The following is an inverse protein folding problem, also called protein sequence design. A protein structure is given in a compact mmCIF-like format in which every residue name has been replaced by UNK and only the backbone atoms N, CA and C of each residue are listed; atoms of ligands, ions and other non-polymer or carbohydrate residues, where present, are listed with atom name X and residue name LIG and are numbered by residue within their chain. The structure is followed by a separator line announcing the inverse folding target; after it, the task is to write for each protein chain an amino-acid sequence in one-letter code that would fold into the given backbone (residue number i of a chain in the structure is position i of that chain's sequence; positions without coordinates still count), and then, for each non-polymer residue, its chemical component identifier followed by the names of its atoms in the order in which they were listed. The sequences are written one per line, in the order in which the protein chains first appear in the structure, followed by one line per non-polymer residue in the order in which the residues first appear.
data_IF_553574703572
#
_entry.id   IF_553574703572
#
_cell.length_a   1.000
_cell.length_b   1.000
_cell.length_c   1.000
_cell.angle_alpha   90.00
_cell.angle_beta   90.00
_cell.angle_gamma   90.00
#
_symmetry.space_group_name_H-M   'P 1'
#
loop_
_entity.id
_entity.type
_entity.pdbx_description
1 polymer ?
#
# COMPACT_ATOMS: atom_id res chain seq x y z
N UNK A 1 -5.49 -28.53 -30.81
CA UNK A 1 -6.91 -28.22 -29.15
C UNK A 1 -5.66 -28.87 -27.89
N UNK A 2 -5.20 -29.81 -27.87
CA UNK A 2 -4.36 -30.12 -26.89
C UNK A 2 -3.35 -28.99 -26.08
N UNK A 3 -2.31 -28.39 -27.28
CA UNK A 3 -1.72 -27.37 -27.04
C UNK A 3 -2.20 -26.41 -26.25
N UNK A 4 -3.44 -25.35 -26.17
CA UNK A 4 -4.03 -24.90 -24.92
C UNK A 4 -4.52 -25.69 -23.71
N UNK A 5 -4.78 -26.76 -23.84
CA UNK A 5 -5.22 -27.61 -22.77
C UNK A 5 -4.00 -27.64 -21.63
N UNK A 6 -2.79 -28.23 -22.12
CA UNK A 6 -1.25 -28.18 -21.50
C UNK A 6 -0.59 -26.62 -21.21
N UNK A 7 -0.83 -25.38 -22.65
CA UNK A 7 -0.79 -24.66 -21.87
C UNK A 7 -1.47 -23.88 -20.46
N UNK A 8 -2.89 -24.10 -20.46
CA UNK A 8 -3.49 -23.79 -19.42
C UNK A 8 -3.00 -24.66 -18.22
N UNK A 9 -2.76 -25.36 -18.16
CA UNK A 9 -2.56 -26.52 -17.31
C UNK A 9 -1.04 -26.48 -16.44
N UNK A 10 -0.02 -25.72 -17.61
CA UNK A 10 1.39 -25.05 -16.79
C UNK A 10 1.18 -24.11 -16.31
N UNK A 11 0.69 -23.22 -16.75
CA UNK A 11 0.07 -21.66 -16.06
C UNK A 11 0.60 -21.46 -14.73
N UNK A 12 -0.31 -22.48 -13.70
CA UNK A 12 -0.30 -22.16 -12.36
C UNK A 12 1.18 -22.45 -12.10
N UNK A 13 2.10 -23.64 -12.07
CA UNK A 13 3.46 -24.31 -12.33
C UNK A 13 4.00 -23.00 -12.35
N UNK A 14 4.17 -22.42 -13.36
CA UNK A 14 5.10 -21.65 -14.61
C UNK A 14 4.85 -20.12 -13.42
N UNK A 15 3.62 -19.95 -12.92
CA UNK A 15 3.25 -18.63 -12.43
C UNK A 15 4.17 -18.74 -10.92
N UNK A 16 3.63 -19.74 -10.46
CA UNK A 16 4.35 -19.74 -8.84
C UNK A 16 5.66 -20.38 -8.58
N UNK A 17 6.30 -20.79 -9.91
CA UNK A 17 8.00 -21.01 -9.69
C UNK A 17 8.67 -19.55 -10.53
N UNK A 18 7.79 -18.80 -10.90
CA UNK A 18 8.70 -17.71 -11.85
C UNK A 18 8.22 -16.65 -10.27
N UNK A 19 7.31 -17.04 -9.84
CA UNK A 19 7.02 -15.67 -8.66
C UNK A 19 7.58 -16.49 -7.17
N UNK A 20 7.67 -17.22 -6.89
CA UNK A 20 8.37 -17.93 -5.38
C UNK A 20 10.37 -17.52 -5.90
N UNK A 21 10.36 -18.10 -7.30
CA UNK A 21 12.13 -17.96 -7.52
C UNK A 21 12.52 -16.76 -7.51
N UNK A 22 11.40 -15.47 -7.96
CA UNK A 22 12.29 -14.06 -8.10
C UNK A 22 11.81 -13.32 -7.24
N UNK A 23 10.95 -13.75 -6.14
CA UNK A 23 10.54 -13.22 -4.68
C UNK A 23 11.43 -13.60 -3.75
N UNK A 24 12.45 -14.92 -4.03
CA UNK A 24 13.67 -15.21 -2.83
C UNK A 24 14.79 -14.76 -3.85
N UNK A 25 14.04 -14.55 -4.97
CA UNK A 25 16.01 -14.31 -5.36
C UNK A 25 16.15 -12.69 -5.19
N UNK A 26 15.28 -11.60 -5.46
CA UNK A 26 15.52 -10.17 -4.72
C UNK A 26 15.60 -10.18 -3.40
N UNK A 27 14.92 -10.92 -2.55
CA UNK A 27 15.16 -10.85 -1.03
C UNK A 27 16.79 -11.15 -0.58
N UNK A 28 17.13 -12.15 -1.24
CA UNK A 28 18.48 -13.03 -1.16
C UNK A 28 19.20 -11.75 -1.61
N UNK A 29 18.86 -11.23 -2.39
CA UNK A 29 19.93 -9.85 -3.28
C UNK A 29 19.85 -8.44 -2.41
N UNK A 30 19.00 -8.61 -1.89
CA UNK A 30 18.61 -7.20 -1.14
C UNK A 30 19.10 -6.97 0.01
N UNK A 31 19.91 -7.99 0.68
CA UNK A 31 21.47 -8.02 2.02
C UNK A 31 20.40 -7.32 2.95
N UNK A 32 21.56 -6.31 3.51
CA UNK A 32 20.77 -5.59 4.32
C UNK A 32 19.84 -3.96 4.04
N UNK A 33 19.46 -4.25 2.67
CA UNK A 33 18.23 -3.13 2.07
C UNK A 33 16.90 -4.19 2.30
N UNK A 34 16.76 -5.58 2.78
CA UNK A 34 15.44 -5.93 2.74
C UNK A 34 14.59 -5.40 4.11
N UNK A 35 13.54 -4.71 3.52
CA UNK A 35 12.69 -4.26 4.39
C UNK A 35 12.71 -2.84 4.50
N UNK A 36 13.47 -2.04 3.71
CA UNK A 36 13.51 -0.60 3.91
C UNK A 36 12.44 0.42 4.08
N UNK A 37 11.25 -0.40 3.63
CA UNK A 37 9.83 0.33 4.32
C UNK A 37 9.39 0.07 5.50
N UNK A 38 9.77 -1.49 5.85
CA UNK A 38 9.11 -2.40 6.85
C UNK A 38 10.00 -1.56 8.05
N UNK A 39 11.28 -1.11 8.03
CA UNK A 39 11.70 -0.42 9.06
C UNK A 39 11.02 1.11 9.40
N UNK A 40 10.50 1.60 8.05
CA UNK A 40 9.45 2.89 9.00
C UNK A 40 8.52 2.40 10.18
N UNK A 41 7.80 1.48 9.44
CA UNK A 41 7.05 0.75 10.34
C UNK A 41 7.35 0.46 11.82
N UNK A 42 8.00 -0.55 11.72
CA UNK A 42 8.32 -1.14 13.03
C UNK A 42 9.02 -0.23 14.06
N UNK A 43 9.97 0.96 13.44
CA UNK A 43 10.45 2.39 14.29
C UNK A 43 9.53 3.19 15.05
N UNK A 44 8.55 3.46 13.64
CA UNK A 44 7.11 3.99 14.65
C UNK A 44 6.22 3.45 15.47
N UNK A 45 6.41 1.98 15.19
CA UNK A 45 5.68 1.02 16.77
C UNK A 45 6.45 1.33 17.87
N UNK A 46 8.14 1.13 17.62
CA UNK A 46 9.11 0.94 18.71
C UNK A 46 8.96 2.52 19.23
N UNK A 47 8.50 3.48 18.60
CA UNK A 47 8.58 5.23 19.49
C UNK A 47 6.97 4.83 20.36
N UNK A 48 6.41 4.48 19.64
CA UNK A 48 5.34 4.45 20.78
C UNK A 48 5.29 3.73 21.92
N UNK A 49 5.85 2.38 21.69
CA UNK A 49 6.24 1.63 22.94
C UNK A 49 7.32 2.32 24.17
N UNK A 50 8.50 3.43 23.53
CA UNK A 50 8.88 4.47 24.05
C UNK A 50 8.04 5.55 24.54
N UNK A 51 6.82 5.71 24.23
CA UNK A 51 6.74 7.29 24.69
C UNK A 51 6.95 8.13 23.50
N UNK A 52 7.85 8.00 22.94
CA UNK A 52 8.21 8.96 21.55
C UNK A 52 7.08 9.61 20.62
N UNK A 53 6.96 10.64 20.13
CA UNK A 53 6.34 11.10 19.33
C UNK A 53 6.62 10.58 17.92
N UNK A 54 5.42 10.19 17.65
CA UNK A 54 5.03 8.95 15.77
C UNK A 54 5.63 9.67 15.06
N UNK A 55 5.47 10.99 14.95
CA UNK A 55 5.75 11.38 13.09
C UNK A 55 7.22 12.20 13.93
N UNK A 56 7.81 12.44 13.46
CA UNK A 56 9.29 13.21 13.34
C UNK A 56 9.13 14.68 12.76
N UNK A 57 9.07 15.50 13.67
CA UNK A 57 9.33 16.86 13.11
C UNK A 57 9.76 17.44 12.03
N UNK A 58 11.38 16.99 12.35
CA UNK A 58 12.28 17.71 11.36
C UNK A 58 12.00 17.06 10.02
N UNK A 59 11.38 16.07 9.55
CA UNK A 59 11.28 15.66 7.95
C UNK A 59 10.34 16.76 7.26
N UNK A 60 11.24 16.99 6.00
CA UNK A 60 10.23 17.69 5.02
C UNK A 60 10.59 17.17 3.91
N UNK A 61 11.31 15.92 3.53
CA UNK A 61 11.08 15.47 2.29
C UNK A 61 10.78 13.78 2.30
N UNK A 62 10.41 13.51 1.50
CA UNK A 62 9.88 11.96 1.15
C UNK A 62 11.50 11.30 0.61
N UNK A 63 11.60 10.22 0.80
CA UNK A 63 12.48 9.16 0.50
C UNK A 63 13.53 9.07 1.32
N UNK A 64 14.03 10.06 2.16
CA UNK A 64 15.00 9.73 3.52
C UNK A 64 14.84 7.86 4.24
N UNK A 65 15.52 7.19 4.69
CA UNK A 65 14.98 6.27 5.28
C UNK A 65 14.33 6.05 6.20
N UNK A 66 13.43 5.13 6.05
CA UNK A 66 12.46 5.05 7.92
C UNK A 66 11.43 6.20 8.10
N UNK A 67 11.24 6.82 6.85
CA UNK A 67 10.41 7.61 7.30
C UNK A 67 8.84 7.03 7.26
N UNK A 68 7.59 7.71 8.83
CA UNK A 68 6.89 7.00 8.25
C UNK A 68 5.77 7.79 7.85
N UNK A 69 4.99 7.37 7.14
CA UNK A 69 4.19 8.28 6.62
C UNK A 69 2.54 7.73 6.76
N UNK A 70 2.76 7.14 7.13
CA UNK A 70 0.80 6.06 7.49
C UNK A 70 0.01 6.55 8.05
N UNK A 71 -0.82 6.52 8.18
CA UNK A 71 -2.20 6.64 9.09
C UNK A 71 -2.02 6.22 10.78
N UNK A 72 -2.07 6.99 11.35
CA UNK A 72 -1.40 6.65 13.11
C UNK A 72 -2.31 5.07 13.28
N UNK A 73 -3.03 4.51 13.34
CA UNK A 73 -4.37 3.00 13.94
C UNK A 73 -2.86 2.14 13.20
N UNK A 74 -2.12 2.49 12.05
CA UNK A 74 -1.35 1.29 11.02
C UNK A 74 -0.41 1.08 12.09
N UNK A 75 0.33 2.58 12.58
CA UNK A 75 1.84 1.90 13.70
C UNK A 75 1.28 0.96 14.91
N UNK A 76 -0.02 1.18 15.28
CA UNK A 76 -0.53 0.27 16.45
C UNK A 76 -0.51 -1.49 15.78
N UNK A 77 -0.81 -1.28 14.47
CA UNK A 77 -0.83 -2.55 13.97
C UNK A 77 0.50 -3.99 13.53
N UNK A 78 1.19 -2.07 13.77
CA UNK A 78 3.02 -3.34 13.67
C UNK A 78 3.38 -3.12 14.99
N UNK A 79 2.74 -2.89 16.00
CA UNK A 79 3.28 -3.39 17.32
C UNK A 79 3.56 -4.89 17.29
N UNK A 80 3.24 -6.13 16.96
CA UNK A 80 3.38 -7.07 17.90
C UNK A 80 4.93 -7.53 16.02
N UNK A 81 5.25 -6.93 15.48
CA UNK A 81 5.99 -6.84 14.41
C UNK A 81 7.57 -6.49 15.45
N UNK A 82 7.57 -5.63 16.84
CA UNK A 82 8.78 -4.98 17.57
C UNK A 82 9.39 -6.08 18.56
N UNK A 83 8.02 -7.45 18.63
CA UNK A 83 8.55 -8.11 19.53
C UNK A 83 9.37 -9.37 18.88
N UNK A 84 9.48 -9.22 17.39
CA UNK A 84 10.45 -9.94 16.27
C UNK A 84 12.08 -9.93 16.51
N UNK A 85 13.16 -10.68 16.50
CA UNK A 85 14.19 -10.45 16.19
C UNK A 85 14.29 -9.66 15.15
N UNK A 86 15.19 -8.86 15.41
CA UNK A 86 15.69 -8.04 13.86
C UNK A 86 15.94 -8.59 12.97
N UNK A 87 16.60 -9.64 12.75
CA UNK A 87 17.33 -10.90 11.77
C UNK A 87 15.66 -11.27 11.07
N UNK A 88 14.50 -11.74 12.20
CA UNK A 88 13.47 -12.31 11.39
C UNK A 88 12.22 -10.72 10.84
N UNK A 89 12.18 -10.06 10.85
CA UNK A 89 11.03 -8.97 10.95
C UNK A 89 11.03 -8.31 9.51
N UNK A 90 11.71 -7.82 8.57
CA UNK A 90 12.32 -7.94 7.20
C UNK A 90 11.57 -8.94 6.50
N UNK A 91 11.98 -10.30 7.09
CA UNK A 91 11.88 -11.42 5.92
C UNK A 91 10.65 -12.01 6.09
N UNK A 92 9.71 -12.24 7.36
CA UNK A 92 8.29 -12.72 8.03
C UNK A 92 7.43 -11.08 7.28
N UNK A 93 8.06 -10.56 7.30
CA UNK A 93 7.18 -9.41 6.50
C UNK A 93 7.33 -8.97 5.06
N UNK A 94 8.43 -9.46 4.53
CA UNK A 94 8.34 -9.56 3.24
C UNK A 94 7.36 -11.06 2.27
N UNK A 95 7.99 -12.02 3.26
CA UNK A 95 6.96 -13.28 3.32
C UNK A 95 4.91 -13.39 3.00
N UNK A 96 4.75 -12.27 4.31
CA UNK A 96 3.44 -11.88 4.46
C UNK A 96 2.81 -11.13 3.23
N UNK A 97 3.74 -10.12 2.95
CA UNK A 97 3.13 -9.25 1.33
C UNK A 97 3.07 -10.20 0.10
N UNK A 98 4.21 -11.49 0.23
CA UNK A 98 3.97 -12.21 -1.07
C UNK A 98 2.85 -13.14 -0.91
N UNK A 99 2.75 -13.68 0.39
CA UNK A 99 1.14 -14.26 0.53
C UNK A 99 -0.16 -13.24 0.20
N UNK A 100 -0.05 -12.17 0.81
CA UNK A 100 -1.41 -11.14 0.13
C UNK A 100 -1.02 -10.81 -1.23
N UNK A 101 0.12 -11.02 -1.73
CA UNK A 101 -0.02 -10.56 -3.26
C UNK A 101 -1.04 -11.97 -3.73
N UNK A 102 -0.56 -13.27 -3.31
CA UNK A 102 -0.77 -14.01 -4.36
C UNK A 102 -2.48 -14.64 -3.54
N UNK A 103 -2.89 -14.06 -2.41
CA UNK A 103 -3.98 -14.04 -1.77
C UNK A 103 -5.28 -13.40 -2.66
N UNK A 104 -4.60 -12.31 -2.84
CA UNK A 104 -5.29 -10.90 -3.73
C UNK A 104 -5.62 -11.83 -4.97
N UNK A 105 -4.42 -11.81 -5.98
CA UNK A 105 -4.64 -12.23 -7.02
C UNK A 105 -5.82 -13.72 -7.29
N UNK A 106 -5.65 -14.47 -6.26
CA UNK A 106 -7.01 -15.70 -6.55
C UNK A 106 -7.78 -15.12 -6.17
N UNK A 107 -8.45 -14.26 -5.37
CA UNK A 107 -9.66 -13.67 -4.51
C UNK A 107 -10.41 -12.78 -5.66
N UNK A 108 -9.53 -12.27 -6.50
CA UNK A 108 -10.05 -11.44 -7.85
C UNK A 108 -11.29 -12.20 -8.62
N UNK A 109 -12.14 -11.37 -8.59
CA UNK A 109 -13.95 -12.32 -9.55
C UNK A 109 -13.26 -12.23 -10.89
N UNK A 110 -12.03 -12.20 -11.11
CA UNK A 110 -11.82 -12.74 -12.65
C UNK A 110 -11.18 -14.42 -13.41
N UNK A 111 -11.39 -14.87 -14.37
CA UNK A 111 -10.93 -16.15 -14.98
C UNK A 111 -9.74 -16.45 -14.09
N UNK A 112 -9.66 -17.63 -13.93
CA UNK A 112 -8.47 -18.37 -13.55
C UNK A 112 -7.29 -18.19 -14.32
N UNK A 113 -7.23 -18.15 -15.28
CA UNK A 113 -5.96 -17.66 -16.06
C UNK A 113 -5.50 -16.58 -16.31
N UNK A 114 -6.58 -15.36 -15.83
CA UNK A 114 -6.32 -14.51 -15.48
C UNK A 114 -5.73 -14.12 -14.14
N UNK A 115 -6.05 -14.79 -13.01
CA UNK A 115 -5.27 -14.58 -11.65
C UNK A 115 -3.31 -15.76 -11.64
N UNK A 116 -4.07 -16.12 -12.63
CA UNK A 116 -2.30 -17.08 -12.53
C UNK A 116 -1.36 -16.05 -13.18
N UNK A 117 -1.59 -15.16 -14.17
CA UNK A 117 -1.21 -14.29 -15.11
C UNK A 117 -0.89 -13.45 -14.27
N UNK A 118 -1.66 -12.87 -13.62
CA UNK A 118 -1.08 -12.05 -12.71
C UNK A 118 0.02 -12.14 -11.32
N UNK A 119 -0.16 -12.97 -11.18
CA UNK A 119 1.43 -13.99 -10.35
C UNK A 119 1.98 -13.93 -10.94
N UNK A 120 2.56 -14.58 -12.00
CA UNK A 120 3.15 -14.43 -13.00
C UNK A 120 3.70 -13.00 -13.36
N UNK A 121 3.17 -12.30 -14.44
CA UNK A 121 3.19 -10.77 -14.00
C UNK A 121 4.18 -10.37 -13.25
N UNK A 122 3.52 -10.16 -12.38
CA UNK A 122 4.23 -9.88 -10.80
C UNK A 122 5.69 -10.72 -10.18
N UNK A 123 5.33 -11.95 -10.75
CA UNK A 123 7.07 -12.51 -10.60
C UNK A 123 7.90 -12.04 -11.87
N UNK A 124 7.30 -11.25 -12.94
CA UNK A 124 8.41 -10.72 -13.97
C UNK A 124 8.79 -8.73 -13.77
N UNK A 125 7.93 -8.51 -13.18
CA UNK A 125 7.59 -6.93 -12.96
C UNK A 125 8.81 -6.48 -12.01
N UNK A 126 9.89 -6.29 -12.56
CA UNK A 126 10.88 -5.56 -11.88
C UNK A 126 10.39 -4.34 -10.44
N UNK A 127 10.04 -3.23 -11.25
CA UNK A 127 9.04 -2.80 -10.08
C UNK A 127 8.17 -2.87 -9.07
N UNK A 128 7.67 -3.88 -9.09
CA UNK A 128 7.11 -4.87 -8.21
C UNK A 128 7.97 -5.36 -7.51
N UNK A 129 8.88 -6.24 -7.76
CA UNK A 129 9.86 -7.29 -6.73
C UNK A 129 10.43 -5.78 -5.88
N UNK A 130 10.87 -4.95 -6.48
CA UNK A 130 11.53 -3.97 -6.25
C UNK A 130 10.84 -3.54 -5.22
N UNK A 131 9.51 -3.18 -5.10
CA UNK A 131 8.44 -2.75 -3.88
C UNK A 131 8.62 -3.92 -2.81
N UNK A 132 8.76 -5.11 -3.56
CA UNK A 132 8.28 -6.22 -2.40
C UNK A 132 9.76 -6.34 -1.73
N UNK A 133 11.09 -5.96 -2.15
CA UNK A 133 12.15 -5.74 -1.99
C UNK A 133 12.26 -5.23 -0.23
N UNK A 134 11.44 -3.69 -0.90
CA UNK A 134 11.39 -2.83 -0.12
C UNK A 134 10.47 -3.04 1.48
N UNK A 135 9.79 -3.53 1.13
CA UNK A 135 8.65 -3.91 2.27
C UNK A 135 7.49 -3.12 2.30
N UNK A 136 7.39 -2.53 0.44
CA UNK A 136 6.31 -1.59 0.59
C UNK A 136 4.55 -2.50 1.06
N UNK A 137 3.82 -1.30 1.17
CA UNK A 137 1.99 -2.04 1.70
C UNK A 137 1.60 -2.07 0.62
N UNK A 138 2.03 -2.28 -0.71
CA UNK A 138 1.00 -2.26 -1.60
C UNK A 138 0.44 -3.85 -2.04
N UNK A 139 1.18 -4.59 -1.35
CA UNK A 139 0.30 -6.13 -1.20
C UNK A 139 -0.85 -6.42 -0.72
N UNK A 140 -0.83 -5.45 0.39
CA UNK A 140 -2.00 -5.94 1.57
C UNK A 140 -2.76 -4.59 0.98
N UNK A 141 -2.51 -3.84 0.00
CA UNK A 141 -4.16 -2.26 -0.33
C UNK A 141 -4.11 -3.40 -1.57
N UNK A 142 -3.58 -4.63 -2.23
CA UNK A 142 -3.96 -4.67 -3.36
C UNK A 142 -4.71 -6.18 -2.69
N UNK A 143 -4.87 -7.27 -1.77
CA UNK A 143 -5.33 -7.74 -1.40
C UNK A 143 -7.01 -7.17 -0.57
N UNK A 144 -6.88 -6.05 0.16
CA UNK A 144 -8.21 -5.38 0.48
C UNK A 144 -9.01 -5.03 -0.57
N UNK A 145 -8.36 -4.49 -1.74
CA UNK A 145 -8.97 -3.84 -2.78
C UNK A 145 -9.60 -4.90 -3.73
N UNK A 146 -9.03 -6.46 -3.66
CA UNK A 146 -9.73 -7.33 -4.55
C UNK A 146 -10.61 -8.04 -3.31
N UNK A 147 -10.45 -7.85 -2.39
CA UNK A 147 -11.24 -8.44 -1.36
C UNK A 147 -12.71 -7.38 -1.53
N UNK A 148 -12.23 -6.66 -1.06
CA UNK A 148 -13.73 -5.16 -1.31
C UNK A 148 -14.53 -5.85 -2.71
N UNK A 149 -13.61 -5.55 -3.67
CA UNK A 149 -14.31 -5.53 -5.02
C UNK A 149 -14.79 -6.98 -5.48
N UNK A 150 -14.19 -8.29 -4.50
CA UNK A 150 -15.20 -9.20 -4.58
C UNK A 150 -16.46 -9.83 -4.08
N UNK A 151 -16.24 -8.89 -2.93
CA UNK A 151 -17.98 -8.67 -2.28
C UNK A 151 -18.69 -7.66 -2.44
N UNK A 152 -18.02 -6.73 -3.30
CA UNK A 152 -18.55 -6.02 -3.96
C UNK A 152 -20.23 -5.10 -3.17
N UNK A 153 -20.79 -6.48 -3.37
CA UNK A 153 -22.71 -6.85 -2.80
C UNK A 153 -23.15 -7.17 -1.63
N UNK A 154 -21.54 -7.40 -0.89
CA UNK A 154 -22.10 -7.35 0.50
C UNK A 154 -21.52 -6.49 1.71
N UNK A 155 -22.15 -5.70 2.26
CA UNK A 155 -21.60 -4.51 3.11
C UNK A 155 -20.52 -4.80 3.88
N UNK A 156 -21.17 -5.83 4.75
CA UNK A 156 -20.02 -5.96 5.54
C UNK A 156 -18.50 -6.55 5.10
N UNK A 157 -18.37 -7.19 4.25
CA UNK A 157 -16.83 -7.85 3.85
C UNK A 157 -16.28 -6.89 2.89
N UNK A 158 -16.91 -5.71 2.57
CA UNK A 158 -16.71 -4.79 2.18
C UNK A 158 -16.29 -3.63 2.49
N UNK A 159 -16.72 -3.24 3.61
CA UNK A 159 -16.94 -2.46 5.04
C UNK A 159 -15.19 -2.82 5.54
N UNK A 160 -15.32 -4.13 6.13
CA UNK A 160 -13.74 -5.26 6.56
C UNK A 160 -12.73 -4.36 5.67
N UNK A 161 -12.91 -4.97 4.40
CA UNK A 161 -11.70 -4.69 3.52
C UNK A 161 -11.13 -3.14 3.25
N UNK A 162 -12.04 -2.52 2.79
CA UNK A 162 -11.99 -1.29 2.69
C UNK A 162 -11.20 -0.31 4.03
N UNK A 163 -11.90 -0.44 5.31
CA UNK A 163 -11.52 -0.31 6.49
C UNK A 163 -10.58 -0.67 6.56
N UNK A 164 -9.98 -1.98 6.52
CA UNK A 164 -8.42 -2.50 7.18
C UNK A 164 -7.77 -1.74 5.94
N UNK A 165 -7.46 -1.40 4.65
CA UNK A 165 -6.90 -1.27 3.69
C UNK A 165 -6.96 0.03 4.18
N UNK A 166 -7.64 1.26 4.35
CA UNK A 166 -7.45 2.51 5.14
C UNK A 166 -6.91 2.49 5.98
N UNK A 167 -6.93 1.72 7.20
CA UNK A 167 -5.91 2.36 8.04
C UNK A 167 -4.69 1.98 7.84
N UNK A 168 -4.23 0.73 6.67
CA UNK A 168 -2.70 0.84 6.03
C UNK A 168 -2.10 2.29 5.26
N UNK A 169 -3.20 2.48 4.72
CA UNK A 169 -2.69 3.60 3.75
C UNK A 169 -4.00 4.04 2.94
N UNK A 170 -4.27 5.72 3.00
CA UNK A 170 -5.49 6.37 3.05
C UNK A 170 -6.18 5.92 1.51
N UNK A 171 -5.75 5.39 0.60
CA UNK A 171 -6.05 5.01 -1.12
C UNK A 171 -7.29 3.97 -0.97
N UNK A 172 -7.59 2.70 -0.28
CA UNK A 172 -8.38 1.98 -0.22
C UNK A 172 -9.62 2.67 -0.13
N UNK A 173 -9.87 3.95 0.73
CA UNK A 173 -10.80 4.60 1.02
C UNK A 173 -11.64 5.21 -0.62
N UNK A 174 -11.40 5.35 -1.77
CA UNK A 174 -11.87 5.14 -2.65
C UNK A 174 -13.23 4.51 -2.92
N UNK A 175 -12.78 3.33 -2.24
CA UNK A 175 -14.06 2.33 -2.17
C UNK A 175 -15.24 2.72 -1.72
N UNK A 176 -14.89 3.34 -0.64
CA UNK A 176 -16.36 4.36 0.21
C UNK A 176 -16.82 4.83 -0.71
N UNK A 177 -15.89 6.30 -1.19
CA UNK A 177 -16.70 6.71 -2.60
C UNK A 177 -17.76 6.14 -3.63
N UNK A 178 -16.89 5.45 -3.98
CA UNK A 178 -17.27 4.09 -4.98
C UNK A 178 -18.67 3.39 -4.12
N UNK A 179 -18.65 2.82 -2.98
CA UNK A 179 -19.99 2.44 -2.26
C UNK A 179 -20.63 3.59 -2.26
N UNK A 180 -20.77 4.78 -2.04
CA UNK A 180 -21.59 5.74 -1.56
C UNK A 180 -22.35 6.19 -2.86
N UNK A 181 -21.75 6.64 -4.04
CA UNK A 181 -22.69 7.16 -5.25
C UNK A 181 -23.48 5.61 -5.83
N UNK A 182 -22.97 4.29 -5.49
CA UNK A 182 -23.74 3.35 -6.35
C UNK A 182 -24.55 3.05 -4.99
N UNK A 183 -25.14 3.97 -4.15
CA UNK A 183 -26.04 3.70 -3.38
C UNK A 183 -26.04 2.50 -2.03
N UNK A 184 -24.38 2.09 -2.21
CA UNK A 184 -23.99 0.75 -0.79
C UNK A 184 -23.97 1.25 0.27
N UNK A 185 -24.62 2.32 0.68
CA UNK A 185 -24.53 3.24 2.45
C UNK A 185 -24.22 2.60 2.94
N UNK A 186 -24.75 1.25 3.38
CA UNK A 186 -24.66 0.17 4.98
C UNK A 186 -23.28 0.16 4.66
N UNK A 187 -22.68 -0.30 3.59
CA UNK A 187 -20.85 -0.37 3.42
C UNK A 187 -20.14 0.74 4.49
N UNK A 188 -20.45 2.01 3.70
CA UNK A 188 -20.01 3.23 4.02
C UNK A 188 -19.87 3.06 5.27
N UNK A 189 -21.21 3.22 6.25
CA UNK A 189 -21.53 3.43 7.23
C UNK A 189 -20.61 2.14 8.20
N UNK A 190 -20.68 1.27 7.98
CA UNK A 190 -20.28 0.22 8.73
C UNK A 190 -18.69 0.36 9.04
N UNK A 191 -17.67 0.73 7.79
CA UNK A 191 -16.98 1.10 7.35
C UNK A 191 -16.24 2.63 7.99
N UNK A 192 -17.19 3.57 8.06
CA UNK A 192 -17.27 4.87 8.72
C UNK A 192 -16.89 4.28 10.36
N UNK A 193 -17.87 3.59 11.01
CA UNK A 193 -17.70 3.18 12.19
C UNK A 193 -16.42 1.94 12.39
N UNK A 194 -15.99 1.32 11.80
CA UNK A 194 -14.65 0.95 12.30
C UNK A 194 -13.51 1.73 11.95
N UNK A 195 -13.21 2.65 11.07
CA UNK A 195 -12.55 3.81 11.12
C UNK A 195 -12.45 4.58 12.01
N UNK A 196 -13.69 5.10 12.54
CA UNK A 196 -13.43 6.04 13.98
C UNK A 196 -13.07 5.04 14.96
N UNK A 197 -14.04 3.76 15.23
CA UNK A 197 -13.31 3.09 16.64
C UNK A 197 -11.65 3.06 16.21
N UNK A 198 -11.44 2.34 15.17
CA UNK A 198 -9.59 2.40 14.88
C UNK A 198 -9.30 3.92 15.53
N UNK A 199 -9.68 5.24 14.83
CA UNK A 199 -9.02 6.28 15.17
C UNK A 199 -8.96 6.79 16.28
N UNK A 200 -10.38 6.60 16.97
CA UNK A 200 -10.24 6.49 18.25
C UNK A 200 -9.32 5.80 19.53
N UNK A 201 -9.16 4.41 18.81
CA UNK A 201 -8.20 3.59 19.70
C UNK A 201 -6.58 4.46 19.60
N UNK A 202 -6.37 5.13 18.56
CA UNK A 202 -4.99 5.28 18.18
C UNK A 202 -5.09 6.61 19.11
N UNK A 203 -6.47 7.69 19.19
CA UNK A 203 -6.18 8.81 19.78
C UNK A 203 -5.86 8.65 21.25
N UNK A 204 -6.27 7.43 22.05
CA UNK A 204 -6.30 6.96 23.46
C UNK A 204 -5.15 7.08 23.34
N UNK A 205 -4.27 5.59 22.95
CA UNK A 205 -2.80 5.56 22.95
C UNK A 205 -1.79 6.44 22.54
N UNK A 206 -2.18 7.59 21.49
CA UNK A 206 -0.88 8.25 20.86
C UNK A 206 -1.26 10.16 21.85
N UNK A 207 -2.93 10.14 21.95
CA UNK A 207 -2.91 11.58 21.87
C UNK A 207 -3.13 12.18 20.58
N UNK A 208 -4.18 13.20 21.13
CA UNK A 208 -4.60 13.86 19.83
C UNK A 208 -3.96 15.00 19.00
N UNK A 209 -2.82 15.29 19.59
CA UNK A 209 -1.70 15.77 18.34
C UNK A 209 -1.28 14.90 17.30
N UNK A 210 -1.37 13.37 17.45
CA UNK A 210 -0.72 12.83 16.74
C UNK A 210 -1.13 13.23 15.54
N UNK A 211 -2.57 13.29 15.33
CA UNK A 211 -3.33 13.78 13.82
C UNK A 211 -3.11 15.52 13.53
N UNK A 212 -2.58 15.92 14.51
CA UNK A 212 -1.99 17.22 13.86
C UNK A 212 -0.67 17.13 13.08
N UNK A 213 -0.20 16.12 13.67
CA UNK A 213 1.46 15.96 13.42
C UNK A 213 1.59 15.17 11.76
N UNK A 214 0.52 14.11 11.84
CA UNK A 214 0.54 13.78 10.71
C UNK A 214 -0.49 14.31 9.51
N UNK A 215 -1.24 15.48 9.40
CA UNK A 215 -1.24 16.21 8.57
C UNK A 215 -0.21 17.29 8.37
N UNK A 216 0.69 17.59 9.27
CA UNK A 216 1.67 18.61 9.00
C UNK A 216 2.77 17.80 8.28
N UNK A 217 3.19 16.44 8.89
CA UNK A 217 4.35 15.92 7.98
C UNK A 217 3.51 15.49 6.86
N UNK A 218 2.73 15.25 6.23
CA UNK A 218 1.74 14.84 4.68
C UNK A 218 1.94 16.22 4.07
N UNK A 219 1.87 17.24 4.67
CA UNK A 219 1.76 18.62 4.18
C UNK A 219 3.36 19.09 3.69
N UNK A 220 3.89 19.01 4.36
CA UNK A 220 5.36 18.82 4.27
C UNK A 220 6.19 18.33 3.32
N UNK A 221 5.82 17.18 3.36
CA UNK A 221 6.33 15.81 1.95
C UNK A 221 5.46 15.97 0.93
N UNK A 222 4.37 16.35 0.58
CA UNK A 222 3.32 16.63 -0.38
C UNK A 222 3.83 18.02 -1.49
N UNK A 223 5.64 17.80 -2.25
CA UNK A 223 5.93 18.24 -2.90
C UNK A 223 6.05 17.83 -4.04
N UNK A 224 4.82 17.44 -4.57
CA UNK A 224 4.51 15.98 -5.99
C UNK A 224 5.56 16.85 -7.23
N UNK A 225 5.16 17.90 -7.33
CA UNK A 225 6.46 18.42 -8.89
C UNK A 225 8.10 18.64 -8.44
N UNK A 226 8.44 18.69 -6.94
CA UNK A 226 9.79 19.24 -7.20
C UNK A 226 10.70 18.01 -6.12
N UNK A 227 9.86 17.14 -5.72
CA UNK A 227 10.08 15.36 -5.24
C UNK A 227 10.86 14.54 -6.00
N UNK A 228 12.56 14.55 -5.91
CA UNK A 228 13.19 14.11 -6.70
C UNK A 228 12.95 12.69 -7.33
N UNK A 229 12.92 12.48 -8.01
CA UNK A 229 12.59 10.65 -8.89
C UNK A 229 11.10 10.34 -8.99
N UNK A 230 10.09 11.60 -8.36
CA UNK A 230 8.89 11.44 -8.55
C UNK A 230 8.70 11.46 -10.36
N UNK A 231 7.94 10.64 -10.65
CA UNK A 231 7.59 10.50 -12.10
C UNK A 231 5.86 10.93 -12.53
N UNK A 232 5.78 11.80 -11.77
CA UNK A 232 4.14 12.50 -11.83
C UNK A 232 4.18 13.55 -13.04
N UNK A 233 3.31 13.98 -14.02
CA UNK A 233 3.33 14.44 -15.06
C UNK A 233 3.78 15.75 -14.72
N UNK A 234 3.57 16.66 -13.90
CA UNK A 234 4.14 18.01 -13.36
C UNK A 234 5.55 17.40 -13.02
N UNK A 235 5.90 16.57 -12.27
CA UNK A 235 7.18 16.45 -12.03
C UNK A 235 8.36 16.08 -13.61
N UNK A 236 8.06 15.41 -14.52
CA UNK A 236 8.32 15.13 -16.09
C UNK A 236 8.88 16.56 -16.19
N UNK A 237 7.53 17.48 -16.20
CA UNK A 237 7.31 18.55 -16.77
C UNK A 237 8.42 19.78 -16.53
N UNK A 238 8.30 19.46 -14.99
CA UNK A 238 9.34 20.34 -14.29
C UNK A 238 10.71 20.01 -14.54
N UNK A 239 11.47 18.47 -14.46
CA UNK A 239 12.46 17.98 -15.48
C UNK A 239 12.59 18.03 -16.46
N UNK A 240 11.76 18.24 -17.32
CA UNK A 240 11.99 18.91 -18.63
C UNK A 240 12.29 20.60 -18.64
N UNK A 241 12.47 21.35 -17.50
CA UNK A 241 12.74 22.41 -18.07
C UNK A 241 11.46 23.52 -17.64
N UNK A 242 9.97 22.88 -17.85
CA UNK A 242 8.93 24.36 -17.42
C UNK A 242 9.10 24.64 -16.04
N UNK A 243 8.81 25.88 -15.96
CA UNK A 243 8.59 27.18 -14.94
C UNK A 243 7.59 25.88 -13.49
N UNK A 244 7.81 25.95 -12.14
CA UNK A 244 7.22 25.49 -10.78
C UNK A 244 5.80 25.75 -11.23
N UNK A 245 4.81 26.19 -11.61
CA UNK A 245 3.66 27.14 -12.27
C UNK A 245 3.18 26.41 -13.35
N UNK A 246 4.00 26.15 -14.23
CA UNK A 246 3.60 25.34 -15.56
C UNK A 246 3.51 23.53 -15.15
N UNK A 247 4.40 23.30 -14.27
CA UNK A 247 4.52 22.00 -14.23
C UNK A 247 3.30 21.45 -13.25
N UNK A 248 2.86 22.28 -12.19
CA UNK A 248 1.94 22.06 -11.08
C UNK A 248 0.62 22.74 -11.85
N UNK A 249 0.41 23.47 -13.07
CA UNK A 249 -0.55 22.84 -13.61
C UNK A 249 -0.85 22.05 -14.34
N UNK A 250 -0.12 21.53 -15.19
CA UNK A 250 -0.06 20.19 -15.53
C UNK A 250 -0.24 18.90 -14.80
N UNK A 251 0.22 18.44 -13.55
CA UNK A 251 -0.15 17.86 -12.41
C UNK A 251 -1.44 18.15 -12.37
N UNK A 252 -2.05 19.58 -11.80
CA UNK A 252 -3.47 19.52 -11.73
C UNK A 252 -4.08 18.88 -12.67
N UNK A 253 -3.94 19.02 -14.06
CA UNK A 253 -4.88 18.90 -15.36
C UNK A 253 -5.14 17.09 -15.42
N UNK A 254 -3.45 16.89 -14.92
CA UNK A 254 -3.39 15.06 -15.11
C UNK A 254 -4.42 14.21 -14.27
N UNK A 255 -4.48 15.46 -12.34
CA UNK A 255 -5.36 15.03 -11.60
C UNK A 255 -7.10 14.84 -12.18
N UNK A 256 -6.92 16.30 -12.60
CA UNK A 256 -8.34 16.08 -12.97
C UNK A 256 -9.17 15.43 -14.08
N UNK A 257 -8.24 14.89 -15.14
CA UNK A 257 -8.16 14.18 -16.30
C UNK A 257 -8.66 12.51 -15.86
N UNK A 258 -7.88 12.56 -14.62
CA UNK A 258 -7.69 10.95 -13.81
C UNK A 258 -9.27 10.84 -13.27
N UNK A 259 -9.31 11.75 -12.73
CA UNK A 259 -11.08 11.31 -11.97
C UNK A 259 -11.77 11.85 -12.89
N UNK A 260 -11.88 12.55 -13.89
CA UNK A 260 -12.99 12.94 -14.72
C UNK A 260 -13.19 11.17 -15.88
N UNK A 261 -12.62 10.67 -15.74
CA UNK A 261 -12.48 9.48 -16.98
C UNK A 261 -13.34 8.24 -16.17
N UNK A 262 -13.63 8.50 -14.49
CA UNK A 262 -14.05 7.68 -13.23
C UNK A 262 -15.64 7.96 -13.45
#
# INVERSE_FOLDING_TARGET
MEARTTLRAALPIVAVLVFAGASVAIAWAAGSTLGYDYEAYVRAAGRLLAGQPLYDPAVDVAGPFAIYLYPPPFALAMIPFTWLPAALGAPIWTALLAVALVGGALLMPVSRPVQWATILLAGLSWPFLYSLKLGQVGPLLFLAFAAGWRWRDRPLPLALATAAGTIVKVQPALLFGWAFVTGRRRAVVIGALILLAAAAIATVVTGPRTWVDYAAILGRVSAPVTTPHNYTAGAIAYAAGASLAVATAIQWIGVATAIGVV
#
